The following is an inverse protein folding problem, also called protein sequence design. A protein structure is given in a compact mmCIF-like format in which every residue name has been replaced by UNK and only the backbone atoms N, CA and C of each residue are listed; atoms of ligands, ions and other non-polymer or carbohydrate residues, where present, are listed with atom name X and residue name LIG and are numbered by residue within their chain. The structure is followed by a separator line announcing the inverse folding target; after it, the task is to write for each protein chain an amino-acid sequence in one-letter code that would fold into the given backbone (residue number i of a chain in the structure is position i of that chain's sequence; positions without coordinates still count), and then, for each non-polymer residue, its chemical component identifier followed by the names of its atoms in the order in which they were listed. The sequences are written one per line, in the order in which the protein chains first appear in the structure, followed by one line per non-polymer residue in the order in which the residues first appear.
data_IF_540977724031
#
_entry.id   IF_540977724031
#
_cell.length_a   1.000
_cell.length_b   1.000
_cell.length_c   1.000
_cell.angle_alpha   90.00
_cell.angle_beta   90.00
_cell.angle_gamma   90.00
#
_symmetry.space_group_name_H-M   'P 1'
#
loop_
_entity.id
_entity.type
_entity.pdbx_description
1 polymer ?
#
# COMPACT_ATOMS: atom_id res chain seq x y z
N UNK A 1 6.22 13.13 33.93
CA UNK A 1 6.56 14.35 33.24
C UNK A 1 7.89 13.96 32.10
N UNK A 2 8.68 13.93 32.23
CA UNK A 2 10.13 13.75 31.88
C UNK A 2 9.39 13.09 30.76
N UNK A 3 8.92 11.77 30.44
CA UNK A 3 8.88 10.62 29.77
C UNK A 3 8.12 11.04 28.62
N UNK A 4 6.63 11.70 28.76
CA UNK A 4 5.60 12.47 28.40
C UNK A 4 6.42 13.41 27.35
N UNK A 5 6.89 14.04 27.63
CA UNK A 5 7.64 15.01 26.97
C UNK A 5 8.74 14.61 26.16
N UNK A 6 9.67 13.82 26.71
CA UNK A 6 10.33 12.77 25.63
C UNK A 6 9.30 12.11 24.03
N UNK A 7 8.71 11.78 24.51
CA UNK A 7 7.96 11.36 23.36
C UNK A 7 7.52 12.50 22.61
N UNK A 8 6.59 13.54 22.98
CA UNK A 8 6.24 14.46 22.16
C UNK A 8 7.28 15.19 21.20
N UNK A 9 8.27 15.36 21.69
CA UNK A 9 9.60 16.08 21.38
C UNK A 9 9.97 14.84 19.98
N UNK A 10 10.37 13.62 20.31
CA UNK A 10 10.73 12.69 19.33
C UNK A 10 10.07 12.81 17.95
N UNK A 11 8.79 12.52 18.44
CA UNK A 11 7.54 12.57 17.24
C UNK A 11 7.27 13.81 16.59
N UNK A 12 7.52 15.09 17.41
CA UNK A 12 7.60 16.46 16.68
C UNK A 12 8.07 16.40 15.75
N UNK A 13 9.82 15.96 15.87
CA UNK A 13 10.91 16.26 15.19
C UNK A 13 10.81 14.35 14.41
N UNK A 14 10.20 14.15 14.07
CA UNK A 14 9.41 12.39 13.20
C UNK A 14 8.45 13.25 12.12
N UNK A 15 7.76 14.41 12.71
CA UNK A 15 7.19 14.44 11.73
C UNK A 15 7.73 16.02 10.74
N UNK A 16 8.64 16.32 11.56
CA UNK A 16 9.17 17.70 10.47
C UNK A 16 10.04 16.74 9.05
N UNK A 17 10.43 15.61 9.89
CA UNK A 17 11.26 14.93 8.88
C UNK A 17 10.68 13.83 7.50
N UNK A 18 9.51 13.91 8.15
CA UNK A 18 8.41 12.92 7.43
C UNK A 18 7.87 14.36 6.86
N UNK A 19 7.67 15.75 6.77
CA UNK A 19 6.86 16.97 5.73
C UNK A 19 8.44 16.84 5.19
N UNK A 20 9.41 17.17 5.48
CA UNK A 20 10.91 16.88 4.71
C UNK A 20 11.00 16.03 3.70
N UNK A 21 10.56 14.64 3.74
CA UNK A 21 10.55 13.53 3.11
C UNK A 21 9.69 13.73 2.06
N UNK A 22 8.37 14.36 2.43
CA UNK A 22 7.29 14.53 1.54
C UNK A 22 7.69 15.46 0.09
N UNK A 23 8.68 16.85 0.71
CA UNK A 23 8.93 17.97 -0.43
C UNK A 23 10.19 17.33 -1.20
N UNK A 24 11.32 16.76 -0.64
CA UNK A 24 12.29 15.72 -1.38
C UNK A 24 11.51 14.83 -2.25
N UNK A 25 10.29 14.08 -1.96
CA UNK A 25 9.93 13.07 -2.81
C UNK A 25 9.56 13.57 -4.30
N UNK A 26 9.18 15.03 -4.54
CA UNK A 26 8.74 15.58 -5.59
C UNK A 26 10.15 15.04 -6.81
N UNK A 27 10.93 14.74 -6.27
CA UNK A 27 12.49 14.40 -7.18
C UNK A 27 12.61 13.18 -7.36
N UNK A 28 11.70 12.66 -7.29
CA UNK A 28 11.73 10.78 -7.59
C UNK A 28 10.37 10.50 -8.86
N UNK A 29 11.18 11.23 -10.07
CA UNK A 29 10.25 11.49 -10.98
C UNK A 29 10.08 10.04 -11.77
N UNK A 30 8.88 9.74 -12.37
CA UNK A 30 9.15 8.32 -12.55
C UNK A 30 9.38 8.57 -14.16
N UNK A 31 10.43 8.18 -15.04
CA UNK A 31 11.08 7.95 -16.20
C UNK A 31 12.26 8.83 -16.14
N UNK A 32 12.85 9.88 -15.48
CA UNK A 32 13.38 10.87 -15.37
C UNK A 32 14.46 11.16 -14.38
N UNK A 33 15.55 11.57 -14.61
CA UNK A 33 16.57 12.07 -13.57
C UNK A 33 16.75 10.88 -12.35
N UNK A 34 16.88 9.50 -12.85
CA UNK A 34 17.25 8.80 -12.04
C UNK A 34 18.80 8.83 -11.39
N UNK A 35 19.59 9.15 -12.46
CA UNK A 35 20.45 9.55 -11.06
C UNK A 35 21.22 10.87 -10.45
N UNK A 36 20.12 11.77 -10.71
CA UNK A 36 20.16 12.88 -9.89
C UNK A 36 19.35 13.18 -8.66
N UNK A 37 18.57 11.87 -8.44
CA UNK A 37 17.58 11.68 -7.45
C UNK A 37 18.68 11.80 -5.98
N UNK A 38 17.64 12.51 -4.83
CA UNK A 38 18.63 12.61 -4.08
C UNK A 38 18.67 11.66 -3.06
N UNK A 39 19.54 10.32 -3.45
CA UNK A 39 19.36 9.20 -2.61
C UNK A 39 19.94 9.53 -1.29
N UNK A 40 20.61 9.76 -1.09
CA UNK A 40 21.92 9.55 -0.13
C UNK A 40 20.56 10.83 0.75
N UNK A 41 20.03 11.80 0.85
CA UNK A 41 19.43 12.67 1.17
C UNK A 41 18.30 11.93 1.82
N UNK A 42 17.94 11.05 1.27
CA UNK A 42 16.28 9.69 1.80
C UNK A 42 16.63 9.37 2.78
N UNK A 43 17.75 7.85 2.02
CA UNK A 43 18.52 7.51 3.08
C UNK A 43 18.95 8.48 4.97
N UNK A 44 19.53 9.24 4.42
CA UNK A 44 19.95 10.14 5.63
C UNK A 44 18.52 10.44 6.57
N UNK A 45 17.76 10.69 6.01
CA UNK A 45 16.09 11.25 6.93
C UNK A 45 15.59 9.84 7.54
N UNK A 46 15.65 8.68 6.47
CA UNK A 46 14.69 7.85 6.44
C UNK A 46 15.96 7.03 8.00
N UNK A 47 17.15 7.02 8.04
CA UNK A 47 17.75 6.10 9.25
C UNK A 47 17.83 7.20 10.59
N UNK A 48 17.28 8.38 10.31
CA UNK A 48 17.62 9.37 11.74
C UNK A 48 15.93 9.21 11.70
N UNK A 49 14.80 8.87 11.21
CA UNK A 49 13.44 8.51 11.58
C UNK A 49 13.47 7.38 12.07
N UNK A 50 14.26 6.46 12.12
CA UNK A 50 14.60 4.98 12.19
C UNK A 50 14.77 4.91 13.66
N UNK A 51 16.38 5.67 13.58
CA UNK A 51 17.07 6.05 15.46
C UNK A 51 15.69 6.84 16.13
N UNK A 52 15.05 8.11 15.73
CA UNK A 52 14.20 8.26 16.86
C UNK A 52 12.44 7.16 16.99
N UNK A 53 12.85 6.05 15.81
CA UNK A 53 11.39 5.20 16.55
C UNK A 53 12.02 4.15 17.54
N UNK A 54 13.59 3.76 17.29
CA UNK A 54 14.19 2.87 18.23
C UNK A 54 13.93 3.83 19.40
N UNK A 55 14.69 5.14 19.96
CA UNK A 55 14.71 5.54 20.91
C UNK A 55 13.24 5.71 21.50
N UNK A 56 12.24 6.05 20.91
CA UNK A 56 10.64 6.16 21.16
C UNK A 56 10.29 4.38 21.87
N UNK A 57 10.62 3.82 21.33
CA UNK A 57 10.39 2.16 21.49
C UNK A 57 11.08 1.87 22.95
N UNK A 58 12.19 2.23 23.05
CA UNK A 58 13.61 1.72 23.70
C UNK A 58 12.85 3.03 25.30
N UNK A 59 12.20 3.87 25.48
CA UNK A 59 11.52 4.77 26.20
C UNK A 59 10.57 4.10 26.60
N UNK A 60 9.67 3.89 25.93
CA UNK A 60 8.37 2.89 26.07
C UNK A 60 7.93 1.82 26.71
N UNK A 61 9.55 0.84 26.32
CA UNK A 61 9.39 -0.33 26.74
C UNK A 61 9.65 -0.27 28.46
N UNK A 62 9.91 1.39 28.74
CA UNK A 62 10.12 1.56 30.54
C UNK A 62 9.19 1.78 31.26
N UNK A 63 7.98 2.14 30.33
CA UNK A 63 7.22 3.09 31.30
C UNK A 63 5.75 2.11 31.15
N UNK A 64 5.58 2.25 32.25
CA UNK A 64 4.12 1.33 32.45
C UNK A 64 2.98 2.29 31.47
N UNK A 65 2.05 1.46 30.93
CA UNK A 65 0.66 1.82 30.66
C UNK A 65 0.37 3.70 31.03
N UNK A 66 0.55 4.30 29.95
CA UNK A 66 -0.33 5.66 30.33
C UNK A 66 -1.19 6.72 28.92
N UNK A 67 -2.52 6.78 29.71
CA UNK A 67 -3.58 7.44 28.40
C UNK A 67 -2.88 8.86 27.61
N UNK A 68 -2.61 9.34 28.31
CA UNK A 68 -1.46 10.28 27.59
C UNK A 68 -0.71 9.97 26.58
N UNK A 69 0.11 9.32 26.88
CA UNK A 69 1.23 8.91 25.54
C UNK A 69 0.24 7.93 24.96
N UNK A 70 -0.55 7.13 25.57
CA UNK A 70 -1.45 6.71 24.14
C UNK A 70 -1.74 7.53 23.28
N UNK A 71 -2.54 8.35 23.54
CA UNK A 71 -2.99 9.18 22.56
C UNK A 71 -2.75 10.29 21.74
N UNK A 72 -1.01 10.77 22.60
CA UNK A 72 -0.70 11.52 21.47
C UNK A 72 0.41 10.59 20.73
N UNK A 73 0.74 9.16 20.93
CA UNK A 73 0.79 8.60 19.84
C UNK A 73 0.28 8.06 18.80
N UNK A 74 -1.09 7.90 18.83
CA UNK A 74 -2.29 7.49 18.35
C UNK A 74 -2.21 9.17 17.32
N UNK A 75 -2.21 10.22 17.71
CA UNK A 75 -2.77 11.70 16.95
C UNK A 75 -1.17 11.60 16.09
N UNK A 76 0.36 11.32 16.63
CA UNK A 76 1.19 12.03 15.76
C UNK A 76 1.43 10.91 14.68
N UNK A 77 1.47 9.46 15.07
CA UNK A 77 1.05 8.56 14.39
C UNK A 77 0.27 9.37 13.09
N UNK A 78 -0.77 8.82 13.31
CA UNK A 78 -1.86 9.72 12.17
C UNK A 78 -1.47 10.73 11.10
N UNK A 79 -0.55 11.94 12.31
CA UNK A 79 -0.20 13.02 11.39
C UNK A 79 0.93 12.77 10.74
N UNK A 80 2.05 11.62 10.79
CA UNK A 80 3.06 11.01 10.17
C UNK A 80 2.50 10.00 8.51
N UNK A 81 1.33 9.54 8.82
CA UNK A 81 0.84 9.43 7.23
C UNK A 81 0.03 10.15 6.65
N UNK A 82 -0.53 11.12 7.83
CA UNK A 82 -1.00 12.46 6.86
C UNK A 82 -0.20 13.46 5.70
N UNK A 83 1.04 13.50 6.53
CA UNK A 83 2.09 14.25 5.84
C UNK A 83 2.72 13.41 4.86
N UNK A 84 2.83 12.24 4.62
CA UNK A 84 3.08 11.38 3.81
C UNK A 84 1.96 11.17 2.55
N UNK A 85 1.18 10.87 2.91
CA UNK A 85 -0.41 10.61 2.05
C UNK A 85 0.10 11.72 0.45
N UNK A 86 0.28 12.81 0.65
CA UNK A 86 0.37 13.44 -1.06
C UNK A 86 1.65 13.27 -1.36
N UNK A 87 2.74 12.61 -0.72
CA UNK A 87 4.26 12.43 -1.28
C UNK A 87 4.32 11.39 -2.60
N UNK A 88 4.99 11.80 -3.65
CA UNK A 88 5.22 11.22 -4.45
C UNK A 88 6.03 9.57 -4.33
N UNK A 89 5.82 8.33 -5.11
CA UNK A 89 6.86 7.22 -4.71
C UNK A 89 8.10 7.23 -4.69
N UNK A 90 8.33 6.69 -3.40
CA UNK A 90 10.03 6.85 -3.42
C UNK A 90 10.43 5.67 -4.31
N UNK A 91 11.11 5.49 -5.19
CA UNK A 91 11.84 3.99 -5.82
C UNK A 91 10.73 2.77 -5.55
N UNK A 92 9.65 3.22 -6.01
CA UNK A 92 8.17 2.27 -6.22
C UNK A 92 7.25 2.64 -7.38
N UNK A 93 6.60 1.72 -7.99
CA UNK A 93 5.66 1.86 -9.25
C UNK A 93 5.06 0.61 -8.86
N UNK A 94 4.47 -0.42 -8.27
CA UNK A 94 3.79 -1.33 -8.08
C UNK A 94 2.15 -0.47 -8.21
N UNK A 95 1.72 0.14 -8.03
CA UNK A 95 0.33 0.59 -7.70
C UNK A 95 -0.05 1.20 -8.74
N UNK A 96 0.46 1.64 -9.97
CA UNK A 96 0.36 1.40 -11.31
C UNK A 96 -0.40 -0.08 -11.66
N UNK A 97 0.00 -0.79 -11.51
CA UNK A 97 -0.48 -2.41 -11.65
C UNK A 97 -1.35 -2.64 -11.06
N UNK A 98 -1.35 -1.85 -9.30
CA UNK A 98 -2.76 -2.25 -8.78
C UNK A 98 -3.94 -1.74 -9.25
N UNK A 99 -3.78 -0.48 -9.99
CA UNK A 99 -4.84 0.33 -10.34
C UNK A 99 -5.37 0.12 -12.01
N UNK A 100 -4.47 -0.58 -12.80
CA UNK A 100 -4.78 -1.38 -14.08
C UNK A 100 -5.77 -2.47 -13.19
N UNK A 101 -5.42 -3.10 -13.00
CA UNK A 101 -6.03 -4.56 -12.45
C UNK A 101 -7.31 -4.51 -12.02
N UNK A 102 -7.72 -3.51 -11.40
CA UNK A 102 -8.60 -2.68 -10.65
C UNK A 102 -9.80 -2.30 -11.73
N UNK A 103 -9.16 -2.09 -12.83
CA UNK A 103 -10.22 -1.10 -13.45
C UNK A 103 -9.94 -2.53 -14.47
N UNK A 104 -9.43 -3.25 -14.79
CA UNK A 104 -10.06 -4.68 -15.49
C UNK A 104 -10.98 -5.36 -14.91
N UNK A 105 -10.76 -5.59 -13.56
CA UNK A 105 -11.68 -6.43 -12.88
C UNK A 105 -12.91 -5.45 -13.02
N UNK A 106 -13.04 -4.15 -12.51
CA UNK A 106 -14.30 -3.59 -12.69
C UNK A 106 -15.08 -3.93 -13.90
N UNK A 107 -14.44 -4.04 -15.38
CA UNK A 107 -15.15 -4.47 -16.21
C UNK A 107 -15.40 -5.63 -16.51
N UNK A 108 -14.93 -6.87 -15.25
CA UNK A 108 -15.40 -7.94 -15.67
C UNK A 108 -14.56 -8.66 -16.16
N UNK A 109 -13.54 -8.60 -16.31
CA UNK A 109 -12.52 -9.16 -17.21
C UNK A 109 -11.83 -9.90 -16.27
N UNK A 110 -11.02 -10.88 -16.22
CA UNK A 110 -10.08 -11.13 -15.19
C UNK A 110 -8.95 -11.10 -15.47
N UNK A 111 -8.44 -10.33 -14.48
CA UNK A 111 -6.99 -9.73 -14.13
C UNK A 111 -6.29 -10.85 -14.08
N UNK A 112 -5.72 -12.07 -14.11
CA UNK A 112 -5.08 -13.51 -13.93
C UNK A 112 -4.95 -13.55 -15.71
N UNK A 113 -5.81 -13.02 -16.34
CA UNK A 113 -5.44 -13.86 -17.61
C UNK A 113 -4.98 -13.35 -19.12
N UNK A 114 -5.02 -12.06 -18.72
CA UNK A 114 -3.95 -11.22 -19.51
C UNK A 114 -3.12 -9.98 -19.15
N UNK A 115 -1.93 -10.35 -19.36
CA UNK A 115 -0.71 -9.09 -19.05
C UNK A 115 -1.16 -7.33 -19.98
N UNK A 116 -0.50 -6.92 -19.20
CA UNK A 116 -0.61 -5.31 -19.62
C UNK A 116 -0.07 -5.00 -21.12
N UNK A 117 0.86 -5.80 -21.55
CA UNK A 117 1.75 -5.62 -22.85
C UNK A 117 0.56 -6.31 -23.84
N UNK A 118 0.19 -7.16 -23.56
CA UNK A 118 -0.64 -8.55 -24.64
C UNK A 118 -1.72 -7.27 -25.11
N UNK A 119 -2.45 -6.29 -24.15
CA UNK A 119 -3.33 -5.23 -24.81
C UNK A 119 -3.21 -4.05 -25.35
N UNK A 120 -1.79 -4.33 -25.57
CA UNK A 120 -0.87 -3.67 -26.84
C UNK A 120 -0.75 -4.59 -28.38
N UNK A 121 -0.07 -5.38 -28.06
CA UNK A 121 0.87 -6.53 -28.92
C UNK A 121 -0.65 -7.38 -29.70
N UNK A 122 -1.75 -7.49 -29.37
CA UNK A 122 -2.68 -8.50 -29.86
C UNK A 122 -2.90 -8.10 -31.09
N UNK A 123 -2.98 -6.78 -31.92
CA UNK A 123 -3.21 -6.07 -32.78
C UNK A 123 -2.35 -6.47 -33.76
N UNK A 124 -1.27 -5.98 -33.14
CA UNK A 124 0.29 -6.41 -34.27
C UNK A 124 0.22 -7.73 -34.67
N UNK A 125 0.19 -8.28 -33.87
CA UNK A 125 -0.02 -10.06 -33.56
C UNK A 125 -0.94 -10.65 -34.71
N UNK A 126 -2.58 -10.17 -34.90
CA UNK A 126 -2.93 -10.09 -35.67
C UNK A 126 -2.33 -10.17 -37.16
N UNK A 127 -1.59 -8.75 -37.60
CA UNK A 127 -1.21 -8.37 -38.35
C UNK A 127 -0.15 -8.83 -39.18
N UNK A 128 0.92 -9.28 -38.42
CA UNK A 128 2.14 -9.75 -38.84
C UNK A 128 1.98 -11.47 -39.07
N UNK A 129 1.46 -12.15 -37.62
CA UNK A 129 1.06 -13.41 -38.00
C UNK A 129 -0.19 -14.09 -37.61
N UNK A 130 -1.13 -13.57 -38.62
CA UNK A 130 -2.71 -14.28 -38.70
C UNK A 130 -2.72 -15.60 -37.98
N UNK A 131 -2.02 -16.69 -38.33
CA UNK A 131 -1.97 -17.92 -38.30
C UNK A 131 -1.80 -17.74 -36.71
N UNK A 132 -0.93 -17.41 -36.23
CA UNK A 132 -0.23 -17.94 -34.48
C UNK A 132 -1.44 -17.06 -33.92
N UNK A 133 -2.08 -15.88 -34.31
CA UNK A 133 -2.97 -15.10 -33.68
C UNK A 133 -4.41 -15.85 -33.54
N UNK A 134 -4.92 -16.23 -34.61
CA UNK A 134 -6.10 -17.39 -34.42
C UNK A 134 -5.68 -18.81 -33.67
N UNK A 135 -4.74 -18.88 -33.24
CA UNK A 135 -3.97 -19.81 -32.79
C UNK A 135 -4.58 -19.95 -30.92
N UNK A 136 -4.02 -18.64 -30.71
CA UNK A 136 -3.97 -18.31 -29.52
C UNK A 136 -5.45 -17.81 -28.60
N UNK A 137 -5.95 -16.77 -29.97
CA UNK A 137 -7.51 -15.89 -29.67
C UNK A 137 -8.55 -16.62 -30.30
N UNK A 138 -9.87 -16.70 -29.53
CA UNK A 138 -10.39 -17.10 -29.49
C UNK A 138 -12.15 -15.70 -29.88
N UNK A 139 -12.65 -15.91 -30.43
CA UNK A 139 -13.77 -14.60 -30.52
C UNK A 139 -14.04 -13.67 -29.05
N UNK A 140 -13.78 -14.79 -27.83
CA UNK A 140 -14.14 -14.40 -26.29
C UNK A 140 -12.87 -13.02 -26.05
N UNK A 141 -11.95 -14.14 -26.11
CA UNK A 141 -10.59 -13.14 -25.87
C UNK A 141 -10.12 -11.86 -26.47
N UNK A 142 -10.49 -12.10 -27.82
CA UNK A 142 -10.34 -10.77 -28.78
C UNK A 142 -11.32 -9.77 -28.35
N UNK A 143 -12.76 -9.91 -27.88
CA UNK A 143 -13.53 -9.18 -27.44
C UNK A 143 -12.98 -8.59 -26.44
N UNK A 144 -12.58 -9.43 -24.84
CA UNK A 144 -12.05 -8.37 -24.05
C UNK A 144 -10.81 -8.22 -24.26
N UNK A 145 -9.70 -8.21 -25.25
CA UNK A 145 -8.68 -7.43 -25.65
C UNK A 145 -8.69 -6.11 -26.17
N UNK A 146 -10.14 -6.25 -27.24
CA UNK A 146 -10.43 -4.99 -27.92
C UNK A 146 -11.12 -4.08 -26.59
N UNK A 147 -11.79 -4.34 -25.74
CA UNK A 147 -12.30 -3.58 -24.57
C UNK A 147 -11.03 -2.87 -23.84
N UNK A 148 -9.98 -3.74 -23.08
CA UNK A 148 -9.13 -3.23 -22.39
C UNK A 148 -8.33 -2.33 -23.43
N UNK A 149 -8.14 -2.69 -24.88
CA UNK A 149 -7.72 -1.90 -25.27
C UNK A 149 -8.04 -0.13 -25.60
N UNK A 150 -9.65 -0.33 -25.65
CA UNK A 150 -10.45 0.89 -25.34
C UNK A 150 -9.85 1.45 -24.25
N UNK A 151 -10.37 1.11 -23.15
CA UNK A 151 -9.83 1.33 -21.75
C UNK A 151 -8.82 1.61 -21.42
N UNK A 152 -7.62 1.34 -22.07
CA UNK A 152 -6.50 2.34 -22.21
C UNK A 152 -6.69 3.68 -22.31
N UNK A 153 -7.41 4.01 -23.63
CA UNK A 153 -7.57 4.99 -23.88
C UNK A 153 -8.27 6.36 -23.57
N UNK A 154 -9.07 5.94 -22.51
CA UNK A 154 -10.17 6.23 -21.30
C UNK A 154 -9.65 7.54 -21.35
N UNK A 155 -8.53 7.79 -20.81
CA UNK A 155 -8.39 9.13 -20.23
C UNK A 155 -6.80 9.75 -20.42
N UNK A 156 -6.18 10.41 -20.57
CA UNK A 156 -4.52 10.78 -20.81
C UNK A 156 -3.74 10.11 -19.43
N UNK A 157 -4.57 9.87 -18.40
CA UNK A 157 -4.15 9.33 -16.93
C UNK A 157 -3.88 7.66 -17.45
N UNK A 158 -5.45 7.19 -18.03
CA UNK A 158 -5.32 5.68 -17.76
C UNK A 158 -3.59 5.19 -18.83
N UNK A 159 -3.64 5.99 -19.90
CA UNK A 159 -2.58 5.88 -20.95
C UNK A 159 -1.42 5.58 -20.36
N UNK A 160 -1.27 6.90 -19.26
CA UNK A 160 0.42 7.27 -18.36
C UNK A 160 0.50 6.12 -17.63
N UNK A 161 -0.68 5.51 -16.99
CA UNK A 161 -0.35 4.68 -15.98
C UNK A 161 -0.41 3.47 -16.39
N UNK A 162 -0.99 3.39 -16.93
CA UNK A 162 -0.51 1.46 -18.03
C UNK A 162 0.60 1.59 -18.69
N UNK A 163 1.29 2.60 -19.27
CA UNK A 163 3.03 2.74 -19.66
C UNK A 163 3.86 2.45 -18.33
N UNK A 164 3.46 3.15 -17.27
CA UNK A 164 3.99 2.75 -16.04
C UNK A 164 4.27 1.74 -15.41
N UNK A 165 3.30 0.77 -15.57
CA UNK A 165 3.31 -0.90 -15.23
C UNK A 165 4.70 -1.60 -15.30
N UNK A 166 5.52 -1.59 -14.10
CA UNK A 166 6.46 -2.27 -14.37
C UNK A 166 6.20 -4.14 -14.36
N UNK A 167 7.15 -4.67 -15.04
CA UNK A 167 7.02 -6.12 -15.75
C UNK A 167 5.48 -6.26 -16.34
N UNK A 168 5.36 -5.46 -17.44
CA UNK A 168 4.18 -5.46 -18.45
C UNK A 168 3.52 -6.78 -18.90
N UNK A 169 4.91 -7.72 -19.03
CA UNK A 169 4.22 -8.86 -19.89
C UNK A 169 3.91 -10.42 -19.19
N UNK A 170 3.81 -9.50 -17.67
CA UNK A 170 3.13 -11.19 -17.37
C UNK A 170 1.97 -10.41 -16.56
N UNK A 171 0.99 -11.38 -16.65
CA UNK A 171 -0.34 -11.48 -16.22
C UNK A 171 -0.42 -10.92 -14.49
N UNK A 172 -1.48 -10.48 -13.55
CA UNK A 172 -1.31 -10.50 -12.45
C UNK A 172 -0.63 -11.72 -11.32
N UNK A 173 0.10 -11.20 -10.48
CA UNK A 173 0.18 -12.12 -9.44
C UNK A 173 -0.03 -11.88 -8.20
N UNK A 174 -0.89 -10.69 -7.99
CA UNK A 174 -1.38 -10.13 -6.78
C UNK A 174 -2.77 -11.11 -6.22
N UNK A 175 -2.86 -11.22 -5.04
CA UNK A 175 -3.81 -12.29 -4.24
C UNK A 175 -5.00 -11.58 -4.69
N UNK A 176 -6.08 -12.70 -4.59
CA UNK A 176 -7.71 -12.73 -5.32
C UNK A 176 -8.54 -11.59 -4.38
N UNK A 177 -8.14 -10.94 -2.94
CA UNK A 177 -8.93 -10.38 -2.09
C UNK A 177 -7.98 -9.20 -2.32
N UNK A 178 -6.71 -9.02 -2.39
CA UNK A 178 -6.11 -7.54 -3.10
C UNK A 178 -6.81 -7.09 -4.47
N UNK A 179 -7.24 -8.17 -5.46
CA UNK A 179 -7.78 -7.59 -6.89
C UNK A 179 -9.11 -7.48 -6.23
N UNK A 180 -9.80 -7.83 -5.45
CA UNK A 180 -11.23 -7.11 -4.62
C UNK A 180 -11.40 -6.13 -4.24
N UNK A 181 -10.15 -5.44 -3.31
CA UNK A 181 -9.70 -3.86 -3.15
C UNK A 181 -9.40 -3.28 -4.35
N UNK A 182 -8.77 -3.75 -4.92
CA UNK A 182 -8.50 -2.53 -6.64
C UNK A 182 -9.39 -2.19 -7.02
N UNK A 183 -10.34 -3.22 -7.09
CA UNK A 183 -11.87 -2.77 -8.33
C UNK A 183 -12.98 -2.15 -7.30
N UNK A 184 -12.49 -2.29 -5.64
CA UNK A 184 -13.68 -1.42 -5.12
C UNK A 184 -13.17 0.35 -5.05
N UNK A 185 -11.59 0.37 -5.16
CA UNK A 185 -11.03 1.63 -5.47
C UNK A 185 -11.36 2.30 -6.21
N UNK A 186 -11.17 1.30 -7.53
CA UNK A 186 -11.59 1.78 -8.98
C UNK A 186 -13.12 2.33 -9.08
N UNK A 187 -13.63 1.74 -8.44
CA UNK A 187 -15.58 2.03 -8.46
C UNK A 187 -15.62 3.86 -7.56
N UNK A 188 -14.89 4.15 -6.70
CA UNK A 188 -14.58 4.82 -6.03
C UNK A 188 -14.14 6.48 -6.64
N UNK A 189 -12.57 6.26 -7.29
CA UNK A 189 -12.35 6.80 -7.98
C UNK A 189 -11.23 6.76 -9.03
N UNK A 190 -11.79 6.18 -10.02
CA UNK A 190 -10.54 5.32 -11.25
C UNK A 190 -8.90 6.01 -11.29
N UNK A 191 -8.35 5.44 -11.49
CA UNK A 191 -7.06 5.90 -11.73
C UNK A 191 -6.16 7.02 -10.74
N UNK A 192 -6.76 6.79 -9.33
CA UNK A 192 -6.31 7.47 -8.20
C UNK A 192 -5.29 6.93 -7.48
N UNK A 193 -3.80 7.23 -7.47
CA UNK A 193 -2.95 6.87 -6.26
C UNK A 193 -3.19 7.49 -5.05
N UNK A 194 -4.08 8.58 -4.84
CA UNK A 194 -4.73 8.66 -3.54
C UNK A 194 -5.81 8.25 -2.99
N UNK A 195 -6.86 7.39 -4.06
CA UNK A 195 -7.91 6.66 -3.44
C UNK A 195 -7.41 5.37 -2.76
N UNK A 196 -6.19 4.53 -3.61
CA UNK A 196 -5.90 3.85 -3.21
C UNK A 196 -5.12 3.93 -1.95
N UNK A 197 -4.51 4.74 -1.76
CA UNK A 197 -3.51 5.00 -0.47
C UNK A 197 -4.38 5.35 0.68
N UNK A 198 -5.48 6.20 0.38
CA UNK A 198 -7.09 6.21 1.37
C UNK A 198 -7.24 4.57 1.82
N UNK A 199 -7.42 3.72 0.89
CA UNK A 199 -7.71 2.72 1.15
C UNK A 199 -6.95 1.80 1.98
N UNK A 200 -5.45 1.91 1.26
CA UNK A 200 -4.26 1.09 2.53
C UNK A 200 -4.57 1.98 3.95
N UNK A 201 -4.63 3.76 3.58
CA UNK A 201 -4.70 3.70 5.33
C UNK A 201 -5.93 3.34 6.36
N UNK A 202 -6.83 2.99 5.39
CA UNK A 202 -7.93 2.25 6.16
C UNK A 202 -7.76 0.86 6.70
N UNK A 203 -6.77 -0.20 5.91
CA UNK A 203 -6.27 -1.10 5.92
C UNK A 203 -5.70 -1.02 7.53
N UNK A 204 -4.32 0.17 7.37
CA UNK A 204 -3.64 0.14 8.33
C UNK A 204 -3.94 0.52 9.77
N UNK A 205 -5.26 1.66 9.33
CA UNK A 205 -5.70 1.61 10.79
C UNK A 205 -6.45 0.79 11.10
N UNK A 206 -7.14 -0.54 10.58
CA UNK A 206 -7.90 -1.23 11.22
C UNK A 206 -6.54 -2.51 11.88
N UNK A 207 -5.41 -2.31 11.38
CA UNK A 207 -4.11 -3.41 11.64
C UNK A 207 -3.96 -2.61 13.11
N UNK A 208 -3.49 -1.66 13.08
CA UNK A 208 -3.95 -0.88 14.55
C UNK A 208 -4.56 -1.42 15.97
N UNK A 209 -6.20 -1.18 15.43
CA UNK A 209 -6.94 -1.41 15.68
C UNK A 209 -7.16 -2.82 16.63
N UNK A 210 -6.78 -3.97 15.66
CA UNK A 210 -6.30 -5.22 16.10
C UNK A 210 -5.30 -5.12 16.73
N UNK A 211 -4.41 -4.67 16.62
CA UNK A 211 -2.97 -4.85 17.82
C UNK A 211 -3.29 -4.21 18.87
N UNK A 212 -4.06 -2.84 19.07
CA UNK A 212 -4.72 -2.58 20.68
C UNK A 212 -5.42 -3.52 20.72
N UNK A 213 -6.35 -3.93 20.37
CA UNK A 213 -7.16 -5.54 20.93
C UNK A 213 -6.31 -6.76 21.12
N UNK A 214 -5.22 -6.61 20.69
CA UNK A 214 -4.51 -8.09 21.17
C UNK A 214 -4.10 -7.54 22.34
N UNK A 215 -3.11 -6.31 22.68
CA UNK A 215 -2.32 -6.09 23.37
C UNK A 215 -3.57 -6.02 24.77
N UNK A 216 -4.68 -5.74 24.58
CA UNK A 216 -5.65 -5.32 25.77
C UNK A 216 -6.19 -6.45 26.13
N UNK A 217 -6.38 -7.82 25.21
CA UNK A 217 -6.81 -9.18 25.77
C UNK A 217 -5.26 -9.89 26.30
N UNK A 218 -4.28 -9.79 25.95
CA UNK A 218 -2.78 -9.82 26.52
C UNK A 218 -2.76 -9.30 27.81
N UNK A 219 -3.37 -8.64 28.24
CA UNK A 219 -3.48 -7.50 29.45
C UNK A 219 -1.66 -6.63 29.25
N UNK A 220 -1.33 -6.83 28.58
CA UNK A 220 -0.05 -5.76 27.65
C UNK A 220 -0.54 -4.45 27.58
N UNK A 221 0.87 -3.35 27.94
CA UNK A 221 0.71 -2.18 27.68
C UNK A 221 0.28 -1.80 26.41
N UNK A 222 -0.35 -0.96 26.08
CA UNK A 222 -1.16 -0.55 24.68
C UNK A 222 -0.10 0.38 24.14
N UNK A 223 0.75 1.36 24.68
CA UNK A 223 1.47 1.91 24.44
C UNK A 223 2.36 1.03 23.52
N UNK A 224 2.75 -0.03 23.20
CA UNK A 224 3.40 -0.93 22.68
C UNK A 224 3.00 -0.81 21.04
N UNK A 225 1.56 -0.48 20.73
CA UNK A 225 0.98 -0.37 19.69
C UNK A 225 1.78 0.85 19.09
N UNK A 226 2.70 1.57 19.67
CA UNK A 226 3.69 2.60 18.39
C UNK A 226 4.78 1.76 17.98
N UNK A 227 5.29 0.14 18.46
CA UNK A 227 6.13 -0.40 17.40
C UNK A 227 5.57 -0.40 16.45
N UNK A 228 4.12 -0.76 15.84
CA UNK A 228 3.81 -0.87 14.51
C UNK A 228 3.73 0.51 14.10
N UNK A 229 2.72 1.18 14.82
CA UNK A 229 1.94 2.67 14.32
C UNK A 229 2.83 3.88 13.91
N UNK A 230 4.46 3.68 15.02
CA UNK A 230 5.38 4.50 14.56
C UNK A 230 6.42 4.58 13.47
N UNK A 231 6.26 2.80 13.15
CA UNK A 231 7.49 2.14 12.65
C UNK A 231 7.85 2.98 10.94
N UNK A 232 8.87 3.15 10.53
CA UNK A 232 8.78 4.66 9.81
C UNK A 232 8.92 3.45 8.29
N UNK A 233 9.07 1.89 8.47
CA UNK A 233 9.17 1.17 7.71
C UNK A 233 7.62 0.83 7.17
N UNK A 234 6.63 0.94 8.19
CA UNK A 234 5.21 0.28 8.11
C UNK A 234 4.83 1.86 7.25
N UNK A 235 5.22 3.00 7.54
CA UNK A 235 5.08 4.22 6.92
C UNK A 235 5.47 4.53 5.47
N UNK A 236 6.67 4.00 4.99
CA UNK A 236 6.99 4.05 4.03
C UNK A 236 6.63 2.97 2.86
N UNK A 237 6.27 2.05 3.63
CA UNK A 237 6.00 0.91 2.01
C UNK A 237 4.24 0.79 1.96
N UNK A 238 3.77 0.95 3.10
CA UNK A 238 2.35 1.17 3.06
C UNK A 238 1.81 2.42 2.70
N UNK A 239 2.04 3.64 3.26
CA UNK A 239 1.85 5.27 2.52
C UNK A 239 2.70 5.65 1.51
N UNK A 240 4.00 5.65 1.08
CA UNK A 240 4.34 6.10 0.14
C UNK A 240 4.17 5.75 -1.00
N UNK A 241 4.85 4.10 -0.72
CA UNK A 241 5.31 3.15 -1.41
C UNK A 241 3.92 2.34 -2.10
N UNK A 242 2.82 2.52 -0.97
CA UNK A 242 1.45 2.32 -1.41
C UNK A 242 1.48 0.60 -1.92
N UNK A 243 2.07 -0.02 -0.98
CA UNK A 243 2.18 -1.72 -1.06
C UNK A 243 1.40 -2.13 -0.69
N UNK A 244 0.87 -3.83 -1.25
CA UNK A 244 -0.35 -4.00 -1.14
C UNK A 244 -0.73 -4.77 0.34
N UNK A 245 1.13 -5.02 0.91
CA UNK A 245 0.25 -5.98 2.06
C UNK A 245 -0.22 -5.74 3.35
N UNK A 246 -0.35 -4.58 3.18
CA UNK A 246 -1.46 -3.80 4.54
C UNK A 246 -2.53 -4.77 4.28
N UNK A 247 -2.96 -5.67 3.35
CA UNK A 247 -4.46 -5.93 2.97
C UNK A 247 -4.17 -7.33 4.07
N UNK A 248 -3.08 -8.14 3.22
CA UNK A 248 -3.04 -9.43 3.87
C UNK A 248 -2.26 -8.88 5.57
N UNK A 249 -1.40 -7.76 6.46
CA UNK A 249 -1.00 -7.73 7.32
C UNK A 249 -2.47 -7.50 8.32
N UNK A 250 -3.87 -6.28 7.97
CA UNK A 250 -4.72 -6.16 8.60
C UNK A 250 -5.82 -7.49 9.19
N UNK A 251 -5.92 -8.17 8.13
CA UNK A 251 -6.61 -9.40 7.83
C UNK A 251 -5.61 -11.03 9.28
N UNK A 252 -4.46 -10.57 8.77
CA UNK A 252 -3.31 -11.96 9.88
C UNK A 252 -4.00 -10.88 11.18
N UNK A 253 -3.38 -9.77 11.13
CA UNK A 253 -4.15 -8.93 13.08
C UNK A 253 -5.12 -9.45 13.40
N UNK A 254 -6.33 -9.23 12.58
CA UNK A 254 -7.64 -9.58 12.80
C UNK A 254 -7.54 -11.10 13.12
N UNK A 255 -7.15 -12.35 12.43
CA UNK A 255 -6.72 -13.26 12.76
C UNK A 255 -6.57 -13.61 14.49
N UNK A 256 -5.59 -12.67 14.72
CA UNK A 256 -4.58 -12.96 16.10
C UNK A 256 -5.46 -12.75 16.72
N UNK A 257 -6.42 -11.48 17.00
CA UNK A 257 -7.31 -10.97 17.84
C UNK A 257 -8.29 -11.32 17.83
N UNK A 258 -8.82 -12.27 16.73
CA UNK A 258 -10.03 -13.05 17.41
C UNK A 258 -9.94 -14.62 17.54
N UNK A 259 -8.62 -14.84 17.84
CA UNK A 259 -7.93 -16.45 18.05
C UNK A 259 -7.58 -15.94 19.76
N UNK A 260 -7.20 -14.66 20.39
CA UNK A 260 -6.38 -14.74 21.48
C UNK A 260 -8.14 -14.01 22.50
N UNK A 261 -9.08 -13.93 21.48
CA UNK A 261 -11.06 -14.29 22.52
C UNK A 261 -11.83 -15.27 22.01
N UNK A 262 -10.57 -16.34 21.61
CA UNK A 262 -11.34 -17.49 21.72
C UNK A 262 -12.86 -17.33 20.38
N UNK A 263 -12.57 -16.41 19.65
CA UNK A 263 -13.82 -17.05 18.55
C UNK A 263 -12.94 -17.51 17.22
N UNK A 264 -12.84 -19.00 17.26
CA UNK A 264 -11.93 -19.51 16.25
C UNK A 264 -12.29 -19.53 14.87
N UNK A 265 -14.11 -19.36 14.60
CA UNK A 265 -14.65 -19.49 13.57
C UNK A 265 -14.20 -18.09 12.09
N UNK A 266 -14.02 -16.90 13.12
CA UNK A 266 -13.46 -15.68 12.80
C UNK A 266 -12.28 -15.49 12.47
N UNK A 267 -11.73 -16.49 13.60
CA UNK A 267 -10.17 -16.38 13.13
C UNK A 267 -9.52 -16.83 12.08
N UNK A 268 -10.28 -17.91 11.85
CA UNK A 268 -9.81 -18.61 10.26
C UNK A 268 -10.34 -18.36 9.38
N UNK A 269 -11.33 -17.77 9.09
CA UNK A 269 -12.55 -16.58 8.20
C UNK A 269 -11.17 -15.28 8.19
N UNK A 270 -10.51 -14.82 8.88
CA UNK A 270 -9.53 -13.54 8.78
C UNK A 270 -8.19 -14.22 8.53
N UNK A 271 -8.03 -15.51 8.97
CA UNK A 271 -7.09 -15.96 8.07
C UNK A 271 -6.82 -16.25 6.47
N UNK A 272 -7.92 -16.59 5.88
CA UNK A 272 -7.42 -17.26 4.80
C UNK A 272 -7.83 -15.71 4.00
N UNK A 273 -9.22 -14.81 4.45
CA UNK A 273 -8.37 -13.65 4.23
C UNK A 273 -7.01 -12.72 3.92
N UNK A 274 -6.65 -13.40 5.17
CA UNK A 274 -5.23 -13.13 4.89
C UNK A 274 -4.18 -13.72 4.15
N UNK A 275 -4.30 -14.86 3.56
CA UNK A 275 -3.67 -15.34 2.61
C UNK A 275 -3.95 -15.32 1.24
N UNK A 276 -5.45 -14.62 0.95
CA UNK A 276 -5.74 -14.54 -0.32
C UNK A 276 -5.44 -12.87 -0.20
N UNK A 277 -4.96 -12.13 0.19
CA UNK A 277 -4.66 -10.78 0.65
C UNK A 277 -3.57 -10.17 0.63
#
# INVERSE_FOLDING_TARGET
MRPRLQVIILGIVSLLLYLFLTHISKEFNWGEGYADRPILTYLAIYFSLSLLFFSTCAILLKQPEDRFTFWTMIALGLLFRLSILPAQQIQEDDVYRYLWDGKVFANNINPFEYSPSEVHEFKELRIQNPETYYEIYNERNERELEKLSALKWESPKSLKYLERVNHPGVPTIYPPMAQFVFRAVHSIKPDSILAMRIAFLLFDVLTLFFIIGILAKLGLNKNMSAVYFWCPLIIKETLNSTHLDIIGIAFLCGSIYFLVSHRHSLATVFLALGFLG
#
